data_IF_421812684206
#
_entry.id   IF_421812684206
#
_cell.length_a   1.000
_cell.length_b   1.000
_cell.length_c   1.000
_cell.angle_alpha   90.00
_cell.angle_beta   90.00
_cell.angle_gamma   90.00
#
_symmetry.space_group_name_H-M   'P 1'
#
loop_
_entity.id
_entity.type
_entity.pdbx_description
1 polymer ?
#
# COMPACT_ATOMS: atom_id res chain seq x y z
N UNK A 1 25.55 -19.68 -45.93
CA UNK A 1 24.72 -20.09 -45.16
C UNK A 1 24.95 -20.20 -43.76
N UNK A 2 26.34 -20.46 -43.84
CA UNK A 2 27.09 -20.57 -42.22
C UNK A 2 26.74 -18.82 -41.63
N UNK A 3 26.90 -17.75 -42.15
CA UNK A 3 26.68 -16.24 -41.75
C UNK A 3 25.15 -16.19 -41.39
N UNK A 4 24.30 -16.70 -42.34
CA UNK A 4 22.79 -16.37 -42.26
C UNK A 4 22.00 -17.61 -40.75
N UNK A 5 22.98 -18.48 -40.34
CA UNK A 5 22.68 -19.32 -39.37
C UNK A 5 23.55 -18.53 -38.18
N UNK A 6 24.26 -17.88 -37.86
CA UNK A 6 24.92 -17.08 -37.01
C UNK A 6 23.97 -16.32 -36.86
N UNK A 7 23.79 -14.83 -37.70
CA UNK A 7 22.81 -13.91 -37.11
C UNK A 7 21.53 -14.47 -36.65
N UNK A 8 21.30 -15.79 -36.90
CA UNK A 8 19.35 -16.40 -36.55
C UNK A 8 19.73 -16.83 -35.07
N UNK A 9 20.70 -17.65 -34.76
CA UNK A 9 21.39 -17.72 -33.16
C UNK A 9 21.03 -16.97 -32.45
N UNK A 10 21.92 -15.88 -32.88
CA UNK A 10 22.58 -14.73 -31.85
C UNK A 10 21.33 -13.86 -31.34
N UNK A 11 20.95 -13.65 -32.98
CA UNK A 11 19.21 -13.07 -33.05
C UNK A 11 18.67 -13.71 -31.72
N UNK A 12 18.30 -14.93 -31.67
CA UNK A 12 17.53 -15.72 -30.30
C UNK A 12 17.94 -15.63 -29.10
N UNK A 13 18.92 -15.91 -29.25
CA UNK A 13 19.79 -15.74 -28.02
C UNK A 13 19.77 -13.88 -27.48
N UNK A 14 19.80 -12.94 -27.80
CA UNK A 14 19.39 -11.92 -27.74
C UNK A 14 17.80 -11.85 -27.08
N UNK A 15 16.87 -12.15 -28.03
CA UNK A 15 15.44 -12.27 -27.98
C UNK A 15 15.56 -13.09 -26.51
N UNK A 16 15.93 -13.89 -26.00
CA UNK A 16 16.07 -15.18 -24.94
C UNK A 16 16.19 -14.19 -23.78
N UNK A 17 17.55 -13.36 -23.34
CA UNK A 17 17.82 -12.82 -22.86
C UNK A 17 16.74 -11.97 -22.44
N UNK A 18 16.98 -11.07 -23.43
CA UNK A 18 16.07 -10.38 -23.13
C UNK A 18 14.54 -10.47 -22.33
N UNK A 19 14.17 -11.42 -22.71
CA UNK A 19 12.63 -12.03 -22.08
C UNK A 19 13.04 -12.53 -20.90
N UNK A 20 14.11 -12.60 -20.23
CA UNK A 20 14.34 -12.99 -18.88
C UNK A 20 14.55 -11.80 -17.97
N UNK A 21 14.91 -10.61 -18.22
CA UNK A 21 15.59 -9.64 -17.66
C UNK A 21 13.89 -9.25 -17.75
N UNK A 22 13.33 -9.32 -18.56
CA UNK A 22 11.52 -8.75 -18.13
C UNK A 22 11.18 -9.29 -17.60
N UNK A 23 10.91 -10.66 -17.44
CA UNK A 23 10.45 -11.61 -16.52
C UNK A 23 10.77 -11.07 -15.10
N UNK A 24 12.15 -11.17 -14.66
CA UNK A 24 12.43 -10.70 -13.43
C UNK A 24 12.37 -9.45 -12.77
N UNK A 25 12.49 -8.01 -14.01
CA UNK A 25 12.17 -6.76 -13.85
C UNK A 25 10.40 -6.71 -13.00
N UNK A 26 9.58 -7.89 -13.54
CA UNK A 26 7.92 -7.75 -12.99
C UNK A 26 8.08 -8.27 -11.86
N UNK A 27 9.11 -9.22 -11.15
CA UNK A 27 8.82 -9.84 -9.89
C UNK A 27 9.12 -8.71 -9.01
N UNK A 28 7.79 -8.22 -8.23
CA UNK A 28 7.74 -7.17 -7.50
C UNK A 28 7.63 -7.83 -5.60
N UNK A 29 8.60 -7.48 -4.99
CA UNK A 29 9.07 -7.67 -3.45
C UNK A 29 8.56 -7.07 -2.33
N UNK A 30 7.24 -7.37 -1.33
CA UNK A 30 6.57 -6.19 -0.83
C UNK A 30 7.80 -6.46 0.97
N UNK A 31 7.94 -5.53 1.19
CA UNK A 31 9.02 -5.47 2.70
C UNK A 31 7.86 -5.07 4.17
N UNK A 32 8.30 -5.79 4.86
CA UNK A 32 7.60 -5.94 5.90
C UNK A 32 6.19 -4.83 6.78
N UNK A 33 7.13 -3.86 5.97
CA UNK A 33 6.38 -2.26 6.60
C UNK A 33 5.74 -1.82 5.95
N UNK A 34 5.27 -2.33 5.29
CA UNK A 34 4.14 -1.66 3.67
C UNK A 34 3.54 -3.08 3.55
N UNK A 35 2.08 -2.36 3.01
CA UNK A 35 1.43 -3.39 2.24
C UNK A 35 1.41 -3.14 0.95
N UNK A 36 1.96 -3.95 -0.07
CA UNK A 36 1.46 -4.06 -1.50
C UNK A 36 -0.07 -4.23 -2.32
N UNK A 37 -0.49 -3.29 -2.69
CA UNK A 37 -2.14 -3.46 -3.21
C UNK A 37 -1.92 -3.46 -4.27
N UNK A 38 -1.68 -4.86 -5.04
CA UNK A 38 -2.59 -5.36 -6.39
C UNK A 38 -3.85 -4.51 -7.00
N UNK A 39 -4.20 -3.25 -8.10
CA UNK A 39 -5.17 -3.05 -7.94
C UNK A 39 -5.39 -3.62 -10.07
N UNK A 40 -6.60 -3.84 -10.51
CA UNK A 40 -7.13 -4.36 -11.83
C UNK A 40 -7.94 -5.60 -11.91
N UNK A 41 -7.66 -6.10 -12.65
CA UNK A 41 -8.53 -7.92 -13.22
C UNK A 41 -7.63 -9.01 -12.62
N UNK A 42 -7.47 -8.50 -11.68
CA UNK A 42 -6.78 -10.37 -10.58
C UNK A 42 -8.03 -11.35 -10.80
N UNK A 43 -6.96 -12.33 -11.74
CA UNK A 43 -7.82 -13.37 -11.57
C UNK A 43 -8.08 -14.38 -10.22
N UNK A 44 -9.78 -14.22 -9.90
CA UNK A 44 -10.05 -15.08 -9.01
C UNK A 44 -11.47 -13.98 -8.23
N UNK A 45 -12.37 -14.54 -8.36
CA UNK A 45 -13.37 -13.86 -7.42
C UNK A 45 -14.12 -12.43 -7.22
N UNK A 46 -13.86 -11.80 -8.43
CA UNK A 46 -14.72 -10.59 -8.39
C UNK A 46 -14.28 -9.27 -7.31
N UNK A 47 -13.08 -9.42 -6.70
CA UNK A 47 -12.51 -8.40 -6.11
C UNK A 47 -11.36 -7.59 -7.31
N UNK A 48 -11.45 -6.44 -6.73
CA UNK A 48 -10.63 -5.31 -8.00
C UNK A 48 -9.54 -4.95 -7.11
N UNK A 49 -9.37 -5.46 -6.01
CA UNK A 49 -7.60 -5.24 -5.14
C UNK A 49 -7.20 -6.23 -4.15
N UNK A 50 -6.29 -7.04 -4.15
CA UNK A 50 -5.56 -7.86 -3.69
C UNK A 50 -4.54 -6.81 -2.70
N UNK A 51 -4.82 -7.32 -1.31
CA UNK A 51 -3.41 -6.54 -0.35
C UNK A 51 -2.51 -7.50 0.10
N UNK A 52 -1.41 -7.55 -0.27
CA UNK A 52 -0.48 -8.88 0.05
C UNK A 52 0.27 -8.00 1.46
N UNK A 53 0.75 -8.46 2.36
CA UNK A 53 1.54 -8.23 3.77
C UNK A 53 2.70 -9.05 3.66
N UNK A 54 4.01 -8.57 3.23
CA UNK A 54 5.20 -9.24 3.12
C UNK A 54 4.97 -10.51 1.87
N UNK A 55 6.66 -10.33 1.68
CA UNK A 55 6.30 -11.74 0.38
C UNK A 55 6.11 -11.23 -0.66
N UNK A 56 6.49 -11.92 -1.93
CA UNK A 56 6.37 -11.20 -3.64
C UNK A 56 5.36 -12.11 -4.12
N UNK A 57 4.98 -11.15 -5.15
CA UNK A 57 4.21 -11.47 -6.05
C UNK A 57 4.88 -10.90 -7.82
N UNK A 58 4.09 -11.62 -8.34
CA UNK A 58 4.21 -11.23 -10.01
C UNK A 58 3.06 -10.27 -10.76
N UNK A 59 3.24 -9.08 -10.69
CA UNK A 59 2.32 -8.37 -11.71
C UNK A 59 2.91 -8.06 -12.91
N UNK A 60 0.94 -8.47 -13.75
CA UNK A 60 0.78 -8.14 -14.75
C UNK A 60 0.60 -6.42 -15.30
N UNK A 61 1.87 -6.32 -16.29
CA UNK A 61 2.00 -4.85 -16.44
C UNK A 61 0.62 -3.97 -17.20
N UNK A 62 0.27 -4.98 -18.04
CA UNK A 62 -1.21 -4.75 -19.22
C UNK A 62 -2.55 -3.99 -18.20
N UNK A 63 -2.56 -5.45 -17.30
CA UNK A 63 -3.74 -5.27 -16.76
C UNK A 63 -4.10 -4.98 -15.12
N UNK A 64 -2.72 -5.14 -14.76
CA UNK A 64 -2.76 -5.06 -13.20
C UNK A 64 -1.98 -3.61 -13.06
N UNK A 65 -2.09 -2.73 -12.01
CA UNK A 65 -1.24 -1.80 -11.04
C UNK A 65 -1.39 -1.90 -9.25
N UNK A 66 -0.16 -1.43 -9.44
CA UNK A 66 0.73 -1.62 -7.70
C UNK A 66 0.81 -0.05 -7.61
N UNK A 67 0.32 -0.21 -6.28
CA UNK A 67 0.77 0.96 -4.74
C UNK A 67 1.05 0.17 -3.30
N UNK A 68 2.00 0.96 -3.01
CA UNK A 68 2.48 0.79 -1.89
C UNK A 68 1.79 1.31 -0.30
N UNK A 69 0.87 0.76 0.52
CA UNK A 69 0.48 1.82 1.32
C UNK A 69 1.43 1.21 2.65
N UNK A 70 1.78 2.61 3.35
CA UNK A 70 2.87 2.40 4.65
C UNK A 70 1.90 1.70 5.45
N UNK A 71 2.51 1.39 6.49
CA UNK A 71 2.04 0.53 7.65
C UNK A 71 2.63 1.66 9.02
N UNK A 72 3.60 2.45 8.73
CA UNK A 72 4.48 3.20 9.51
C UNK A 72 3.10 3.88 10.64
N UNK A 73 3.21 3.78 12.01
CA UNK A 73 2.18 4.51 13.07
C UNK A 73 2.27 5.85 12.67
N UNK A 74 1.56 6.66 12.86
CA UNK A 74 1.38 7.90 12.90
C UNK A 74 1.25 8.82 14.08
N UNK A 75 1.82 9.33 14.75
CA UNK A 75 1.16 10.35 16.17
C UNK A 75 0.72 11.48 15.70
N UNK A 76 -0.77 11.85 16.30
CA UNK A 76 -1.69 12.80 16.36
C UNK A 76 -1.81 13.91 17.29
N UNK A 77 -1.04 14.77 17.42
CA UNK A 77 -1.15 15.88 18.54
C UNK A 77 -2.71 16.21 18.39
N UNK A 78 -3.81 15.90 19.28
CA UNK A 78 -4.84 16.60 19.79
C UNK A 78 -5.04 17.34 21.24
N UNK A 79 -4.88 18.95 21.09
CA UNK A 79 -5.34 19.61 21.70
C UNK A 79 -6.77 19.78 22.34
N UNK A 80 -6.85 19.15 23.66
CA UNK A 80 -8.22 19.35 23.87
C UNK A 80 -7.97 20.96 24.96
N UNK A 81 -8.62 21.85 24.27
CA UNK A 81 -8.31 23.00 25.39
C UNK A 81 -10.06 23.61 25.42
N UNK A 82 -10.32 24.10 27.10
CA UNK A 82 -11.60 24.07 27.41
C UNK A 82 -12.33 22.84 27.51
N UNK A 83 -11.57 21.64 27.49
CA UNK A 83 -12.12 20.36 28.02
C UNK A 83 -13.36 20.16 29.86
N UNK A 84 -13.92 20.12 29.38
CA UNK A 84 -14.94 20.29 31.04
C UNK A 84 -14.69 18.86 31.96
N UNK A 85 -14.15 18.85 32.96
CA UNK A 85 -13.80 17.74 33.54
C UNK A 85 -15.25 17.45 34.16
N UNK A 86 -15.15 15.78 34.70
CA UNK A 86 -16.92 15.71 35.58
C UNK A 86 -17.20 16.39 36.05
N UNK A 87 -16.55 17.39 37.05
CA UNK A 87 -16.40 18.17 38.17
C UNK A 87 -16.44 19.80 37.79
N UNK A 88 -17.39 19.59 36.20
CA UNK A 88 -17.09 21.05 35.64
C UNK A 88 -15.65 22.08 35.90
N UNK A 89 -14.90 21.92 35.82
CA UNK A 89 -13.23 22.36 35.73
C UNK A 89 -12.85 22.34 34.58
N UNK A 90 -13.14 23.50 34.16
CA UNK A 90 -11.87 23.49 33.04
C UNK A 90 -10.76 23.16 32.43
N UNK A 91 -10.78 22.58 32.37
CA UNK A 91 -8.82 21.53 32.14
C UNK A 91 -8.22 21.62 30.41
N UNK A 92 -7.12 22.39 30.13
CA UNK A 92 -6.29 22.14 29.18
C UNK A 92 -5.44 20.89 29.28
N UNK A 93 -5.72 19.31 28.34
CA UNK A 93 -4.74 18.46 28.22
C UNK A 93 -4.56 18.17 26.69
N UNK A 94 -3.18 18.48 26.78
CA UNK A 94 -2.54 17.75 25.52
C UNK A 94 -2.80 16.11 25.25
N UNK A 95 -3.14 16.19 24.07
CA UNK A 95 -3.32 14.37 24.04
C UNK A 95 -2.51 13.97 22.87
N UNK A 96 -1.76 12.50 23.18
CA UNK A 96 -1.03 12.18 21.41
C UNK A 96 -1.79 10.63 21.52
N UNK A 97 -2.03 10.87 20.70
CA UNK A 97 -2.81 9.48 19.91
C UNK A 97 -1.73 8.49 18.67
N UNK A 98 -1.14 7.99 19.09
CA UNK A 98 -0.57 6.44 17.95
C UNK A 98 -1.57 5.75 17.41
N UNK A 99 -1.60 6.37 15.97
CA UNK A 99 -2.79 5.12 15.07
C UNK A 99 -1.96 4.84 14.10
N UNK A 100 -2.52 3.29 13.45
CA UNK A 100 -1.49 2.84 12.56
C UNK A 100 -2.47 1.82 11.89
N UNK A 101 -1.94 1.36 10.52
CA UNK A 101 -3.43 1.01 9.85
C UNK A 101 -3.11 -1.07 10.06
N UNK A 102 -4.23 -1.41 11.06
CA UNK A 102 -4.14 -2.71 10.99
C UNK A 102 -3.62 -3.95 9.84
N UNK A 103 -2.97 -4.84 10.11
CA UNK A 103 -2.57 -5.64 9.04
C UNK A 103 -3.64 -7.33 8.99
N UNK A 104 -4.92 -6.58 9.43
CA UNK A 104 -5.85 -7.82 9.68
C UNK A 104 -6.48 -7.73 7.92
N UNK A 105 -6.54 -8.86 7.20
CA UNK A 105 -6.78 -9.18 5.71
C UNK A 105 -8.21 -8.42 5.65
N UNK A 106 -8.98 -8.39 6.33
CA UNK A 106 -10.06 -7.46 6.38
C UNK A 106 -10.12 -6.73 6.51
N UNK A 107 -9.58 -5.93 7.57
CA UNK A 107 -9.51 -4.40 7.56
C UNK A 107 -8.67 -3.97 6.58
N UNK A 108 -7.65 -4.53 6.42
CA UNK A 108 -6.36 -4.06 5.32
C UNK A 108 -7.08 -3.71 4.03
N UNK A 109 -7.90 -4.23 3.16
CA UNK A 109 -8.44 -4.40 2.08
C UNK A 109 -9.17 -2.78 2.05
N UNK A 110 -10.13 -3.15 3.29
CA UNK A 110 -11.07 -1.50 3.24
C UNK A 110 -9.92 -0.70 3.75
N UNK A 111 -8.99 -0.59 4.42
CA UNK A 111 -8.04 1.15 4.17
C UNK A 111 -7.51 0.80 2.85
N UNK A 112 -7.03 0.25 2.24
CA UNK A 112 -6.59 -0.14 1.03
C UNK A 112 -7.41 0.69 0.05
N UNK A 113 -9.10 0.43 0.09
CA UNK A 113 -9.62 1.10 -0.70
C UNK A 113 -10.00 2.76 -0.63
N UNK A 114 -9.85 2.73 0.79
CA UNK A 114 -10.19 4.50 1.04
C UNK A 114 -8.91 4.87 1.52
N UNK A 115 -7.97 4.88 1.57
CA UNK A 115 -6.44 5.25 1.81
C UNK A 115 -5.64 5.34 0.48
N UNK A 116 -5.75 4.24 -0.31
CA UNK A 116 -4.90 4.64 -1.71
C UNK A 116 -5.18 5.30 -2.16
N UNK A 117 -3.78 6.59 -2.35
CA UNK A 117 -3.96 7.50 -3.25
C UNK A 117 -3.72 8.79 -2.28
N UNK A 118 -4.39 8.67 -0.95
CA UNK A 118 -4.07 9.89 -0.29
C UNK A 118 -3.21 10.33 -0.06
N UNK A 119 -3.17 11.54 0.11
CA UNK A 119 -1.58 12.28 0.54
C UNK A 119 -1.53 11.71 1.72
N UNK A 120 -0.38 11.56 3.06
CA UNK A 120 -0.09 11.36 4.56
C UNK A 120 -0.82 12.58 4.88
N UNK A 121 -1.27 13.62 4.72
CA UNK A 121 -1.86 14.85 5.59
C UNK A 121 -3.50 14.63 5.46
N UNK A 122 -3.68 14.40 4.55
CA UNK A 122 -5.42 14.00 4.42
C UNK A 122 -5.80 12.66 5.42
N UNK A 123 -4.75 11.61 5.47
CA UNK A 123 -5.15 10.39 6.61
C UNK A 123 -4.83 10.65 7.62
N UNK A 124 -3.94 11.71 8.49
CA UNK A 124 -3.92 12.83 9.54
C UNK A 124 -5.05 13.11 10.02
N UNK A 125 -5.64 13.87 9.24
CA UNK A 125 -7.19 14.45 8.98
C UNK A 125 -8.37 13.64 9.25
N UNK A 126 -8.66 12.75 8.57
CA UNK A 126 -9.42 11.55 8.58
C UNK A 126 -9.18 11.25 10.01
N UNK A 127 -8.03 10.54 10.57
CA UNK A 127 -7.80 10.16 11.75
C UNK A 127 -8.01 11.28 13.08
N UNK A 128 -8.02 11.88 13.06
CA UNK A 128 -8.31 12.91 13.69
C UNK A 128 -9.64 13.51 13.74
N UNK A 129 -10.11 13.82 12.80
CA UNK A 129 -11.80 13.73 12.71
C UNK A 129 -12.69 12.54 13.33
N UNK A 130 -12.14 11.02 13.20
CA UNK A 130 -12.44 10.34 14.17
C UNK A 130 -12.86 10.01 15.10
N UNK A 131 -10.98 10.39 15.79
CA UNK A 131 -11.02 10.58 17.16
C UNK A 131 -11.63 11.53 17.84
N UNK A 132 -11.91 12.81 17.24
CA UNK A 132 -13.05 13.56 17.60
C UNK A 132 -14.12 13.23 17.85
N UNK A 133 -14.58 12.72 17.53
CA UNK A 133 -16.41 12.08 17.25
C UNK A 133 -16.58 10.81 17.90
N UNK A 134 -15.49 10.20 18.44
CA UNK A 134 -15.74 9.43 19.54
C UNK A 134 -15.04 10.13 20.96
N UNK A 135 -14.68 10.72 21.25
CA UNK A 135 -14.19 11.78 22.55
C UNK A 135 -15.69 12.11 22.94
#
# INVERSE_FOLDING_TARGET
MDSFVLILTVSMLIIMFGMVIFFFSRYQKCPSDRILVVYGKTGGGGRSSRCLHGGATFVWPVIQAFEYLDLTPMQIHIPLDDALSKEKIKVDVNSSFTVGISTDPGIMANAAERLLGQPWPAIETLASEIIFGQM
#
